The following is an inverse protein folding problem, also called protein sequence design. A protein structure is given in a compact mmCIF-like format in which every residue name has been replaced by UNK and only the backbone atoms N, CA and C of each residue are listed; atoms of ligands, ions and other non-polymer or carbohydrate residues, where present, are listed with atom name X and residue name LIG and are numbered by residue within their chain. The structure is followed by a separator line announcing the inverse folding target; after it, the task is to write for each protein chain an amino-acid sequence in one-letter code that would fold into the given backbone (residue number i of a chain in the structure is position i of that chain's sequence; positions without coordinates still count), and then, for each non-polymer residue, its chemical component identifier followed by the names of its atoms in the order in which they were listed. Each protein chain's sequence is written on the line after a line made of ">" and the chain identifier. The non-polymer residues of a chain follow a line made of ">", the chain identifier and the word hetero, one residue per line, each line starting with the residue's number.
data_IF_957049333909
#
_entry.id   IF_957049333909
#
_cell.length_a   1.000
_cell.length_b   1.000
_cell.length_c   1.000
_cell.angle_alpha   90.00
_cell.angle_beta   90.00
_cell.angle_gamma   90.00
#
_symmetry.space_group_name_H-M   'P 1'
#
loop_
_entity.id
_entity.type
_entity.pdbx_description
1 polymer ?
#
# COMPACT_ATOMS: atom_id res chain seq x y z
N UNK A 1 8.60 -13.62 -1.71
CA UNK A 1 8.78 -11.64 -1.47
C UNK A 1 9.06 -12.22 -0.27
N UNK A 2 9.77 -11.73 0.73
CA UNK A 2 9.48 -11.34 2.45
C UNK A 2 8.51 -10.22 2.43
N UNK A 3 7.33 -10.52 3.34
CA UNK A 3 6.31 -9.82 3.20
C UNK A 3 7.16 -8.55 4.17
N UNK A 4 6.68 -7.07 4.06
CA UNK A 4 7.38 -6.14 4.22
C UNK A 4 8.43 -5.23 4.01
N UNK A 5 8.38 -5.88 2.59
CA UNK A 5 9.79 -5.19 1.76
C UNK A 5 9.48 -4.48 0.76
N UNK A 6 9.70 -3.35 0.71
CA UNK A 6 9.61 -2.33 -0.63
C UNK A 6 10.50 -2.66 -1.70
N UNK A 7 9.80 -2.74 -3.13
CA UNK A 7 10.42 -3.53 -3.99
C UNK A 7 10.56 -2.35 -4.91
N UNK A 8 11.55 -2.13 -5.15
CA UNK A 8 11.75 -0.83 -6.72
C UNK A 8 11.32 -1.20 -7.84
N UNK A 9 10.95 -0.40 -8.48
CA UNK A 9 9.78 -0.16 -9.60
C UNK A 9 10.99 -0.62 -10.78
N UNK A 10 12.32 0.15 -10.70
CA UNK A 10 12.97 -0.68 -11.55
C UNK A 10 13.75 -1.69 -11.16
N UNK A 11 13.41 -2.31 -10.10
CA UNK A 11 13.49 -4.17 -10.35
C UNK A 11 12.49 -4.66 -10.58
N UNK A 12 11.32 -4.64 -10.16
CA UNK A 12 10.23 -5.20 -10.72
C UNK A 12 8.97 -4.22 -10.52
N UNK A 13 7.78 -4.63 -11.85
CA UNK A 13 6.70 -4.00 -11.16
C UNK A 13 5.98 -4.49 -10.95
N UNK A 14 5.11 -4.16 -10.26
CA UNK A 14 3.46 -5.12 -9.60
C UNK A 14 3.18 -5.81 -10.66
N UNK A 15 2.11 -6.67 -10.28
CA UNK A 15 1.15 -7.51 -11.53
C UNK A 15 0.44 -6.60 -11.70
N UNK A 16 -0.55 -7.03 -13.24
CA UNK A 16 -1.29 -6.13 -13.84
C UNK A 16 -2.65 -5.94 -12.59
N UNK A 17 -3.13 -4.89 -12.18
CA UNK A 17 -4.41 -4.68 -11.19
C UNK A 17 -4.20 -4.90 -10.27
N UNK A 18 -3.31 -5.20 -9.35
CA UNK A 18 -3.10 -5.86 -7.95
C UNK A 18 -2.83 -4.81 -6.99
N UNK A 19 -3.93 -4.70 -6.05
CA UNK A 19 -3.79 -3.32 -5.33
C UNK A 19 -2.14 -3.71 -4.53
N UNK A 20 -2.15 -2.38 -4.72
CA UNK A 20 -0.32 -2.31 -3.59
C UNK A 20 -0.62 -1.27 -2.49
N UNK A 21 0.79 -0.74 -1.93
CA UNK A 21 1.10 0.03 -1.18
C UNK A 21 2.35 1.21 -2.07
N UNK A 22 2.56 1.68 -2.11
CA UNK A 22 3.35 2.82 -2.84
C UNK A 22 4.00 3.58 -1.96
N UNK A 23 4.90 4.12 -2.63
CA UNK A 23 5.76 5.27 -2.37
C UNK A 23 6.13 6.11 -3.30
N UNK A 24 5.59 7.06 -2.69
CA UNK A 24 6.05 9.10 -3.37
C UNK A 24 6.96 9.42 -3.11
N UNK A 25 7.66 9.46 -3.63
CA UNK A 25 9.31 9.87 -3.62
C UNK A 25 8.87 11.58 -3.74
N UNK A 26 8.39 11.93 -4.35
CA UNK A 26 7.89 13.35 -5.30
C UNK A 26 7.26 14.06 -3.83
N UNK A 27 6.29 13.89 -3.09
CA UNK A 27 5.75 13.81 -2.09
C UNK A 27 6.09 13.28 -0.56
N UNK A 28 6.69 12.47 -0.40
CA UNK A 28 7.39 11.58 0.21
C UNK A 28 6.31 11.25 1.40
N UNK A 29 5.33 10.36 1.06
CA UNK A 29 4.05 10.24 1.44
C UNK A 29 3.88 8.33 1.07
N UNK A 30 3.26 7.56 1.71
CA UNK A 30 2.96 6.85 1.39
C UNK A 30 1.13 6.11 0.77
N UNK A 31 1.13 6.22 -0.34
CA UNK A 31 -0.50 5.86 -0.47
C UNK A 31 -0.75 3.90 -0.66
N UNK A 32 -2.15 3.83 -1.23
CA UNK A 32 -2.35 2.40 -1.46
C UNK A 32 -3.31 2.93 -2.80
N UNK A 33 -2.82 1.77 -4.10
CA UNK A 33 -3.24 1.67 -5.23
C UNK A 33 -3.07 0.50 -6.09
N UNK A 34 -2.95 0.71 -7.60
CA UNK A 34 -2.63 -0.36 -8.24
C UNK A 34 -1.74 0.31 -9.49
N UNK A 35 -1.22 -0.90 -10.43
CA UNK A 35 -0.68 -0.88 -11.34
C UNK A 35 -1.27 -1.03 -12.39
N UNK A 36 -1.43 -0.55 -13.99
CA UNK A 36 -2.21 -0.88 -15.07
C UNK A 36 -1.34 -0.89 -15.91
N UNK A 37 -0.40 -2.55 -16.49
CA UNK A 37 0.40 -3.17 -17.45
C UNK A 37 -0.54 -1.85 -19.17
N UNK A 38 -1.59 -1.89 -19.21
CA UNK A 38 -2.30 -1.29 -20.59
C UNK A 38 -1.77 0.28 -20.59
N UNK A 39 -2.12 0.86 -19.58
CA UNK A 39 -1.47 2.23 -19.61
C UNK A 39 -0.32 2.59 -18.98
N UNK A 40 0.45 1.67 -18.71
CA UNK A 40 1.69 1.94 -17.77
C UNK A 40 1.74 2.72 -16.64
N UNK A 41 1.06 3.15 -15.89
CA UNK A 41 0.55 4.05 -15.04
C UNK A 41 0.22 3.30 -13.48
N UNK A 42 0.60 3.81 -12.84
CA UNK A 42 -0.32 3.83 -10.92
C UNK A 42 -1.08 4.48 -11.40
N UNK A 43 -2.45 4.20 -10.42
CA UNK A 43 -3.79 4.81 -10.11
C UNK A 43 -3.78 4.70 -8.22
N UNK A 44 -4.55 5.88 -8.04
CA UNK A 44 -5.10 6.12 -6.80
C UNK A 44 -6.59 6.77 -6.56
N UNK A 45 -7.20 5.77 -6.14
CA UNK A 45 -8.88 6.35 -6.46
C UNK A 45 -9.32 6.47 -7.75
N UNK A 46 -9.07 6.02 -8.37
CA UNK A 46 -9.03 6.09 -10.02
C UNK A 46 -8.74 7.29 -11.02
N UNK A 47 -8.05 8.24 -10.48
CA UNK A 47 -6.43 9.12 -11.05
C UNK A 47 -5.52 8.16 -11.20
N UNK A 48 -5.13 8.83 -11.83
CA UNK A 48 -3.86 8.50 -12.83
C UNK A 48 -2.72 8.91 -11.59
N UNK A 49 -1.64 8.74 -11.38
CA UNK A 49 -0.64 8.92 -10.16
C UNK A 49 0.42 9.35 -11.69
N UNK A 50 0.28 11.01 -11.77
CA UNK A 50 1.51 11.59 -12.67
C UNK A 50 3.24 11.33 -11.90
N UNK A 51 3.01 11.40 -10.08
CA UNK A 51 4.27 11.92 -9.53
C UNK A 51 5.25 10.73 -9.52
N UNK A 52 6.34 10.39 -9.26
CA UNK A 52 7.49 9.84 -8.80
C UNK A 52 7.44 8.45 -8.39
N UNK A 53 6.72 7.56 -8.55
CA UNK A 53 6.23 6.27 -7.62
C UNK A 53 7.62 5.31 -7.90
N UNK A 54 8.75 5.24 -6.60
CA UNK A 54 9.96 4.99 -6.70
C UNK A 54 9.69 3.17 -6.15
N UNK A 55 8.85 3.29 -5.48
CA UNK A 55 8.59 1.93 -4.49
C UNK A 55 7.41 1.21 -4.32
N UNK A 56 7.11 0.07 -4.22
CA UNK A 56 6.09 -0.64 -4.12
C UNK A 56 6.18 -1.59 -3.22
N UNK A 57 4.62 -2.36 -2.21
CA UNK A 57 5.13 -3.11 -1.51
C UNK A 57 3.62 -4.10 -1.92
N UNK A 58 3.61 -5.26 -1.58
CA UNK A 58 1.90 -6.05 -1.61
C UNK A 58 1.47 -5.41 -0.21
N UNK A 59 0.80 -5.53 -0.02
CA UNK A 59 -0.41 -4.94 0.76
C UNK A 59 -0.10 -6.17 1.79
N UNK A 60 -0.25 -5.85 3.21
CA UNK A 60 0.06 -7.25 4.22
C UNK A 60 -0.94 -8.16 4.12
N UNK A 61 -0.96 -9.39 4.45
CA UNK A 61 -1.70 -10.11 4.49
C UNK A 61 -3.06 -10.15 5.44
N UNK A 62 -4.41 -10.24 5.10
CA UNK A 62 -5.40 -9.87 5.67
C UNK A 62 -5.24 -10.09 7.09
N UNK A 63 -5.37 -9.53 8.20
CA UNK A 63 -5.66 -9.39 9.34
C UNK A 63 -6.18 -10.81 9.63
N UNK A 64 -4.73 -11.89 10.68
CA UNK A 64 -5.79 -13.23 10.67
C UNK A 64 -6.70 -12.37 12.22
N UNK A 65 -7.83 -13.16 12.33
CA UNK A 65 -8.79 -12.86 12.97
C UNK A 65 -8.03 -12.69 14.68
N UNK A 66 -8.38 -11.64 15.55
CA UNK A 66 -7.59 -11.52 16.30
C UNK A 66 -8.21 -12.31 17.44
N UNK A 67 -6.93 -13.31 18.10
CA UNK A 67 -7.41 -13.89 19.48
C UNK A 67 -7.81 -12.65 20.58
N UNK A 68 -9.31 -11.99 20.62
CA UNK A 68 -9.93 -11.03 21.33
C UNK A 68 -8.97 -9.36 21.97
N UNK A 69 -7.94 -9.62 21.31
CA UNK A 69 -7.06 -8.46 21.39
C UNK A 69 -7.34 -7.26 20.81
N UNK A 70 -8.09 -6.97 19.74
CA UNK A 70 -8.42 -6.07 19.37
C UNK A 70 -9.47 -4.91 20.37
N UNK A 71 -9.62 -5.54 21.36
CA UNK A 71 -10.75 -4.49 22.52
C UNK A 71 -9.95 -3.22 22.55
N UNK A 72 -11.19 -2.36 21.84
CA UNK A 72 -11.11 -0.74 22.60
C UNK A 72 -10.41 -0.30 23.21
N UNK A 73 -9.18 0.66 23.15
CA UNK A 73 -8.55 1.48 23.74
C UNK A 73 -9.62 2.88 23.76
N UNK A 74 -10.54 2.97 24.04
CA UNK A 74 -11.69 3.54 24.76
C UNK A 74 -12.66 3.80 25.31
N UNK A 75 -12.36 3.42 26.87
CA UNK A 75 -12.97 3.54 28.14
C UNK A 75 -12.29 3.61 29.13
N UNK A 76 -11.60 4.28 29.68
CA UNK A 76 -10.69 4.53 30.72
C UNK A 76 -10.30 6.16 31.12
N UNK A 77 -11.31 6.77 31.29
CA UNK A 77 -11.23 8.03 31.80
C UNK A 77 -12.29 9.21 31.64
N UNK A 78 -13.49 8.51 32.68
CA UNK A 78 -14.22 9.30 33.40
C UNK A 78 -14.98 8.79 34.87
N UNK A 79 -14.09 8.91 36.16
CA UNK A 79 -14.57 8.74 36.93
C UNK A 79 -14.78 10.22 37.72
#
# INVERSE_FOLDING_TARGET
>A
TVPGKWIPVSERMPEDRISVILWDAEIGEVTSGHYSHKTQTFYHCGDAIENEITHWMPPPCAPQEPSLACISKRSQHLS
#
